data_IF_319412902402
#
_entry.id   IF_319412902402
#
_cell.length_a   1.000
_cell.length_b   1.000
_cell.length_c   1.000
_cell.angle_alpha   90.00
_cell.angle_beta   90.00
_cell.angle_gamma   90.00
#
_symmetry.space_group_name_H-M   'P 1'
#
loop_
_entity.id
_entity.type
_entity.pdbx_description
1 polymer ?
#
# COMPACT_ATOMS: atom_id res chain seq x y z
N UNK A 1 5.97 -23.30 31.07
CA UNK A 1 5.71 -22.85 29.84
C UNK A 1 6.11 -21.55 29.44
N UNK A 2 7.11 -20.51 29.08
CA UNK A 2 6.89 -19.68 28.80
C UNK A 2 5.96 -19.18 27.49
N UNK A 3 4.77 -18.62 27.28
CA UNK A 3 4.38 -18.07 26.47
C UNK A 3 5.27 -17.49 25.24
N UNK A 4 5.48 -17.93 24.43
CA UNK A 4 5.96 -17.21 23.03
C UNK A 4 5.11 -15.65 23.00
N UNK A 5 5.99 -14.64 22.69
CA UNK A 5 5.46 -13.35 22.09
C UNK A 5 5.09 -13.22 20.75
N UNK A 6 3.85 -13.16 20.53
CA UNK A 6 3.45 -13.30 19.06
C UNK A 6 3.78 -12.03 18.32
N UNK A 7 3.94 -10.91 19.22
CA UNK A 7 4.68 -9.84 18.08
C UNK A 7 6.02 -9.94 18.16
N UNK A 8 6.89 -10.91 18.39
CA UNK A 8 8.16 -11.31 17.97
C UNK A 8 8.22 -12.18 16.73
N UNK A 9 6.90 -12.37 16.49
CA UNK A 9 6.85 -13.65 15.40
C UNK A 9 5.93 -12.96 14.26
N UNK A 10 5.41 -11.57 14.36
CA UNK A 10 4.84 -10.99 13.23
C UNK A 10 5.81 -10.22 12.47
N UNK A 11 6.22 -10.68 10.76
CA UNK A 11 6.74 -9.86 9.62
C UNK A 11 6.68 -8.61 9.76
N UNK A 12 7.92 -7.87 9.60
CA UNK A 12 9.02 -6.89 9.39
C UNK A 12 7.32 -5.98 8.48
N UNK A 13 6.96 -4.55 8.86
CA UNK A 13 6.03 -4.29 8.40
C UNK A 13 6.73 -3.17 6.98
N UNK A 14 5.87 -3.43 5.71
CA UNK A 14 5.88 -2.94 4.61
C UNK A 14 6.57 -1.60 4.71
N UNK A 15 7.22 -1.35 4.39
CA UNK A 15 7.54 0.84 3.55
C UNK A 15 7.55 0.86 2.21
N UNK A 16 7.61 2.52 2.10
CA UNK A 16 7.07 2.90 0.75
C UNK A 16 7.85 2.01 -0.56
N UNK A 17 9.49 1.87 0.25
CA UNK A 17 10.68 1.29 -1.22
C UNK A 17 9.61 -0.28 -1.66
N UNK A 18 9.16 -0.67 -0.36
CA UNK A 18 8.49 -2.37 -0.88
C UNK A 18 7.56 -2.24 -1.61
N UNK A 19 6.33 -1.34 -1.76
CA UNK A 19 5.66 -1.05 -3.14
C UNK A 19 6.49 -0.81 -3.88
N UNK A 20 7.50 0.34 -4.47
CA UNK A 20 7.96 0.72 -5.71
C UNK A 20 8.62 -0.96 -6.25
N UNK A 21 9.71 -1.37 -5.13
CA UNK A 21 10.04 -2.69 -5.27
C UNK A 21 9.35 -3.62 -6.27
N UNK A 22 7.81 -3.74 -5.36
CA UNK A 22 6.87 -4.21 -5.92
C UNK A 22 6.39 -3.93 -7.52
N UNK A 23 6.24 -2.91 -7.26
CA UNK A 23 5.89 -2.47 -9.18
C UNK A 23 6.92 -3.27 -9.82
N UNK A 24 8.08 -2.57 -10.12
CA UNK A 24 9.44 -3.00 -10.51
C UNK A 24 9.48 -4.54 -10.96
N UNK A 25 9.56 -5.59 -9.85
CA UNK A 25 9.26 -6.84 -9.76
C UNK A 25 8.38 -7.34 -11.09
N UNK A 26 6.86 -6.97 -10.49
CA UNK A 26 5.79 -7.40 -11.02
C UNK A 26 6.15 -6.83 -12.61
N UNK A 27 6.16 -5.68 -13.42
CA UNK A 27 6.85 -5.42 -14.17
C UNK A 27 7.75 -6.13 -15.35
N UNK A 28 9.03 -6.50 -14.52
CA UNK A 28 9.75 -7.26 -14.97
C UNK A 28 9.68 -8.75 -15.27
N UNK A 29 8.60 -8.97 -13.85
CA UNK A 29 8.31 -10.74 -14.33
C UNK A 29 7.30 -11.09 -15.42
N UNK A 30 6.50 -9.72 -15.73
CA UNK A 30 5.07 -9.30 -16.84
C UNK A 30 6.09 -9.62 -18.57
N UNK A 31 7.44 -9.06 -18.73
CA UNK A 31 8.30 -8.93 -19.50
C UNK A 31 7.94 -7.42 -19.91
N UNK A 32 7.27 -6.82 -19.72
CA UNK A 32 6.37 -5.22 -20.12
C UNK A 32 7.65 -4.64 -20.44
N UNK A 33 8.86 -4.27 -19.60
CA UNK A 33 10.40 -4.04 -19.97
C UNK A 33 10.87 -3.81 -21.42
N UNK A 34 10.43 -5.11 -21.75
CA UNK A 34 11.15 -5.05 -22.98
C UNK A 34 10.29 -4.24 -24.14
N UNK A 35 11.55 -2.77 -24.14
CA UNK A 35 11.31 -1.76 -24.97
C UNK A 35 10.63 -1.83 -26.22
N UNK A 36 10.82 -3.19 -27.13
CA UNK A 36 9.91 -3.24 -27.75
C UNK A 36 9.31 -4.44 -27.95
N UNK A 37 8.18 -4.00 -27.84
CA UNK A 37 6.90 -5.22 -27.86
C UNK A 37 7.21 -6.00 -29.35
N UNK A 38 7.25 -6.84 -29.85
CA UNK A 38 6.72 -7.68 -31.10
C UNK A 38 6.11 -6.43 -31.98
N UNK A 39 5.92 -6.33 -32.89
CA UNK A 39 5.36 -5.62 -33.81
C UNK A 39 4.05 -6.31 -34.28
N UNK A 40 3.95 -7.65 -33.91
CA UNK A 40 2.78 -8.76 -34.35
C UNK A 40 1.84 -8.76 -33.32
N UNK A 41 2.13 -8.02 -32.37
CA UNK A 41 1.12 -7.88 -31.41
C UNK A 41 -0.14 -6.95 -31.87
N UNK A 42 -1.80 -8.06 -31.19
CA UNK A 42 -2.74 -7.14 -31.62
C UNK A 42 -3.11 -6.29 -30.77
N UNK A 43 -3.98 -5.25 -31.04
CA UNK A 43 -4.66 -4.10 -29.67
C UNK A 43 -5.40 -5.50 -28.58
N UNK A 44 -5.42 -6.44 -28.63
CA UNK A 44 -6.39 -7.50 -28.39
C UNK A 44 -5.02 -8.12 -27.20
N UNK A 45 -4.09 -8.49 -27.61
CA UNK A 45 -3.22 -8.41 -26.52
C UNK A 45 -2.15 -7.83 -25.99
N UNK A 46 -2.36 -6.53 -26.11
CA UNK A 46 -1.90 -5.31 -25.72
C UNK A 46 -2.77 -5.36 -24.65
N UNK A 47 -3.86 -5.53 -24.65
CA UNK A 47 -5.49 -5.30 -23.51
C UNK A 47 -4.98 -6.27 -22.56
N UNK A 48 -4.45 -7.63 -23.12
CA UNK A 48 -4.85 -8.47 -22.19
C UNK A 48 -3.11 -8.52 -21.43
N UNK A 49 -1.83 -8.09 -21.64
CA UNK A 49 -0.80 -7.62 -21.38
C UNK A 49 -1.33 -6.65 -19.84
N UNK A 50 -1.38 -5.70 -20.66
CA UNK A 50 -1.53 -4.03 -19.74
C UNK A 50 -3.07 -4.76 -18.38
N UNK A 51 -4.08 -4.96 -18.81
CA UNK A 51 -4.51 -5.53 -17.71
C UNK A 51 -4.05 -6.42 -16.97
N UNK A 52 -3.52 -7.51 -17.41
CA UNK A 52 -2.87 -8.50 -16.30
C UNK A 52 -2.05 -7.88 -15.12
N UNK A 53 -1.12 -6.86 -15.83
CA UNK A 53 -0.12 -6.33 -15.46
C UNK A 53 -0.64 -4.98 -14.06
N UNK A 54 -1.68 -4.20 -14.18
CA UNK A 54 -2.51 -3.91 -13.50
C UNK A 54 -3.14 -4.27 -12.37
N UNK A 55 -3.48 -6.04 -12.75
CA UNK A 55 -3.95 -6.76 -11.76
C UNK A 55 -3.35 -7.06 -10.75
N UNK A 56 -1.89 -7.80 -11.44
CA UNK A 56 -0.84 -8.40 -10.76
C UNK A 56 -0.42 -7.27 -9.65
N UNK A 57 -0.09 -6.00 -10.03
CA UNK A 57 0.36 -4.97 -9.20
C UNK A 57 -0.70 -4.75 -8.30
N UNK A 58 -1.61 -4.38 -8.26
CA UNK A 58 -2.71 -4.33 -7.15
C UNK A 58 -3.32 -5.58 -6.42
N UNK A 59 -3.24 -6.61 -6.74
CA UNK A 59 -3.04 -7.94 -5.74
C UNK A 59 -2.03 -7.88 -4.95
N UNK A 60 -0.76 -7.90 -5.58
CA UNK A 60 0.72 -7.79 -4.64
C UNK A 60 0.74 -6.58 -3.67
N UNK A 61 -0.05 -5.01 -3.77
CA UNK A 61 -0.03 -4.48 -3.06
C UNK A 61 -1.62 -4.66 -1.80
N UNK A 62 -2.32 -5.34 -2.33
CA UNK A 62 -3.63 -5.75 -1.65
C UNK A 62 -3.27 -6.88 -1.04
N UNK A 63 -2.33 -7.84 -1.15
CA UNK A 63 -1.93 -8.78 -0.44
C UNK A 63 -1.12 -8.14 0.99
N UNK A 64 -0.05 -6.98 0.53
CA UNK A 64 0.67 -6.55 1.60
C UNK A 64 0.20 -6.14 2.67
N UNK A 65 -1.10 -5.05 2.19
CA UNK A 65 -1.65 -4.85 2.97
C UNK A 65 -2.83 -5.34 3.91
N UNK A 66 -3.38 -6.18 3.28
CA UNK A 66 -4.10 -7.18 4.14
C UNK A 66 -3.56 -8.16 4.69
N UNK A 67 -2.38 -8.78 4.77
CA UNK A 67 -1.42 -9.77 5.55
C UNK A 67 -1.23 -8.87 6.70
N UNK A 68 -0.52 -7.67 6.90
CA UNK A 68 -0.48 -6.36 8.33
C UNK A 68 -1.65 -6.66 8.85
N UNK A 69 -2.35 -6.24 8.21
CA UNK A 69 -4.38 -6.26 8.98
C UNK A 69 -4.67 -7.10 9.31
N UNK A 70 -4.09 -8.67 9.02
CA UNK A 70 -4.65 -10.08 9.49
C UNK A 70 -4.16 -10.46 10.84
N UNK A 71 -2.64 -10.40 10.68
CA UNK A 71 -1.52 -10.57 11.73
C UNK A 71 -2.20 -9.64 13.20
N UNK A 72 -2.39 -8.44 12.71
CA UNK A 72 -2.43 -7.54 13.93
C UNK A 72 -3.79 -7.68 14.02
N UNK A 73 -5.16 -8.31 13.45
CA UNK A 73 -6.03 -8.65 13.85
C UNK A 73 -6.43 -9.44 14.55
N UNK A 74 -5.40 -10.78 14.18
CA UNK A 74 -5.50 -11.94 15.06
C UNK A 74 -4.99 -12.22 16.42
N UNK A 75 -3.59 -11.05 17.10
CA UNK A 75 -3.42 -10.67 18.22
C UNK A 75 -4.04 -9.56 19.08
N UNK A 76 -5.06 -8.94 18.59
CA UNK A 76 -6.18 -8.10 19.16
C UNK A 76 -6.37 -8.43 20.60
N UNK A 77 -6.55 -9.53 20.97
CA UNK A 77 -7.22 -10.10 22.47
C UNK A 77 -6.26 -9.87 23.37
N UNK A 78 -4.41 -10.12 22.74
CA UNK A 78 -3.18 -9.85 23.94
C UNK A 78 -3.06 -8.35 23.91
N UNK A 79 -3.40 -7.65 22.82
CA UNK A 79 -3.27 -6.45 22.77
C UNK A 79 -3.96 -6.11 24.04
N UNK A 80 -5.23 -5.93 23.82
CA UNK A 80 -6.61 -5.64 24.56
C UNK A 80 -6.29 -5.37 26.56
N UNK A 81 -5.70 -7.05 26.30
CA UNK A 81 -5.24 -7.28 27.72
C UNK A 81 -4.38 -6.01 28.56
N UNK A 82 -3.11 -6.00 27.65
CA UNK A 82 -2.00 -5.40 28.42
C UNK A 82 -1.55 -4.05 27.92
N UNK A 83 -3.05 -3.72 27.11
CA UNK A 83 -2.75 -2.07 26.82
C UNK A 83 -3.46 -1.02 27.70
N UNK A 84 -2.69 0.42 28.24
CA UNK A 84 -3.06 0.87 29.01
C UNK A 84 -3.24 2.39 28.19
N UNK A 85 -2.91 2.17 26.41
CA UNK A 85 -3.44 3.06 25.82
C UNK A 85 -5.05 3.42 24.90
N UNK A 86 -5.81 4.28 24.30
CA UNK A 86 -6.68 3.97 23.76
C UNK A 86 -7.23 2.59 22.74
N UNK A 87 -7.35 1.81 22.80
CA UNK A 87 -8.12 0.83 21.68
C UNK A 87 -8.67 1.29 20.71
N UNK A 88 -9.21 2.42 20.22
CA UNK A 88 -9.82 2.87 19.33
C UNK A 88 -8.86 3.28 18.72
N UNK A 89 -8.06 3.51 18.66
CA UNK A 89 -6.78 4.16 17.35
C UNK A 89 -6.29 2.68 17.21
N UNK A 90 -5.96 2.20 17.77
CA UNK A 90 -5.26 0.68 17.45
C UNK A 90 -6.40 0.00 15.89
N UNK A 91 -8.02 0.10 16.04
CA UNK A 91 -8.63 -0.66 15.80
C UNK A 91 -8.66 0.10 14.23
N UNK A 92 -8.94 1.45 14.12
CA UNK A 92 -9.45 2.45 13.32
C UNK A 92 -7.67 2.30 12.41
N UNK A 93 -6.38 2.26 12.79
CA UNK A 93 -4.80 1.78 11.70
C UNK A 93 -5.25 0.73 10.97
N UNK A 94 -5.97 -0.42 11.69
CA UNK A 94 -6.33 -1.62 10.71
C UNK A 94 -7.15 -1.33 10.34
N UNK A 95 -8.30 -0.53 10.27
CA UNK A 95 -9.78 -0.65 9.36
C UNK A 95 -8.75 0.37 8.07
N UNK A 96 -8.22 1.61 8.42
CA UNK A 96 -7.77 2.14 7.47
C UNK A 96 -6.77 1.06 6.52
N UNK A 97 -6.31 0.40 6.85
CA UNK A 97 -5.23 -0.79 5.78
C UNK A 97 -5.89 -1.13 5.26
N UNK A 98 -7.53 -1.86 5.76
CA UNK A 98 -7.90 -2.73 4.94
C UNK A 98 -8.60 -1.94 3.78
N UNK A 99 -9.57 -0.83 3.96
CA UNK A 99 -9.89 0.77 3.43
C UNK A 99 -8.70 0.42 2.66
N UNK A 100 -7.66 0.77 2.36
CA UNK A 100 -6.58 1.40 1.21
C UNK A 100 -6.17 0.07 0.26
N UNK A 101 -6.21 -1.04 0.80
CA UNK A 101 -6.23 -1.97 -0.22
C UNK A 101 -7.65 -2.28 -0.66
N UNK A 102 -8.77 -1.80 -0.06
CA UNK A 102 -10.16 -2.05 -0.99
C UNK A 102 -10.06 -1.09 -2.08
N UNK A 103 -9.55 0.18 -2.00
CA UNK A 103 -9.40 1.67 -2.43
C UNK A 103 -8.36 1.30 -4.02
N UNK A 104 -7.19 0.46 -3.30
CA UNK A 104 -6.20 -0.07 -4.84
C UNK A 104 -7.04 -0.68 -5.49
N UNK A 105 -7.74 -1.92 -4.92
CA UNK A 105 -8.90 -3.32 -5.81
C UNK A 105 -9.54 -2.07 -7.07
N UNK A 106 -10.26 -1.16 -5.93
CA UNK A 106 -11.11 -0.39 -6.77
C UNK A 106 -10.71 0.24 -8.06
N UNK A 107 -9.73 1.18 -7.68
CA UNK A 107 -9.10 2.00 -8.29
C UNK A 107 -8.24 0.98 -9.84
N UNK A 108 -7.86 0.21 -9.62
CA UNK A 108 -7.26 -1.42 -10.38
C UNK A 108 -8.34 -1.10 -11.69
N UNK A 109 -9.35 -1.62 -10.84
CA UNK A 109 -10.92 -2.03 -11.87
C UNK A 109 -11.25 -1.29 -12.61
N UNK A 110 -11.20 0.45 -11.63
CA UNK A 110 -11.49 1.20 -12.81
C UNK A 110 -10.83 1.49 -13.93
N UNK A 111 -9.39 1.53 -13.71
CA UNK A 111 -8.63 1.50 -14.74
C UNK A 111 -8.58 0.51 -16.10
N UNK A 112 -9.00 -0.79 -15.80
CA UNK A 112 -8.92 -1.82 -16.13
C UNK A 112 -10.15 -2.11 -17.05
N UNK A 113 -11.35 -1.13 -16.54
CA UNK A 113 -12.64 -0.48 -17.44
C UNK A 113 -12.23 0.05 -18.62
N UNK A 114 -11.17 1.44 -18.01
CA UNK A 114 -11.10 2.12 -18.88
C UNK A 114 -10.31 1.71 -20.38
N UNK A 115 -9.13 0.77 -20.01
CA UNK A 115 -8.35 -0.39 -20.83
C UNK A 115 -9.65 -1.24 -22.08
N UNK A 116 -11.11 -1.48 -21.35
CA UNK A 116 -11.62 -2.72 -22.06
C UNK A 116 -12.51 -1.49 -23.24
N UNK A 117 -12.52 0.28 -22.75
CA UNK A 117 -13.73 1.04 -23.63
C UNK A 117 -12.98 0.99 -25.04
N UNK A 118 -13.64 1.28 -25.84
CA UNK A 118 -13.38 1.19 -27.40
C UNK A 118 -12.45 2.18 -27.71
N UNK A 119 -12.45 3.39 -27.33
CA UNK A 119 -11.41 4.48 -27.03
C UNK A 119 -9.96 3.94 -27.12
N UNK A 120 -10.16 3.33 -26.19
CA UNK A 120 -8.27 3.09 -26.21
C UNK A 120 -7.82 1.46 -27.35
N UNK A 121 -7.05 2.45 -28.22
CA UNK A 121 -6.92 1.79 -29.45
C UNK A 121 -5.41 1.44 -30.08
N UNK A 122 -4.49 2.17 -28.93
CA UNK A 122 -3.41 2.77 -29.74
C UNK A 122 -2.16 2.17 -28.38
N UNK A 123 -0.94 1.72 -28.35
CA UNK A 123 0.00 1.51 -27.44
C UNK A 123 0.21 2.44 -26.58
N UNK A 124 0.41 3.85 -27.11
CA UNK A 124 0.75 5.00 -26.49
C UNK A 124 -0.43 5.08 -25.32
N UNK A 125 -1.89 5.33 -25.83
CA UNK A 125 -3.03 5.03 -24.37
C UNK A 125 -2.65 4.02 -23.72
N UNK A 126 -2.18 2.91 -23.91
CA UNK A 126 -2.23 1.84 -23.10
C UNK A 126 -1.20 2.17 -21.97
N UNK A 127 0.50 2.36 -22.75
CA UNK A 127 1.08 2.71 -21.60
C UNK A 127 0.99 4.16 -20.81
N UNK A 128 0.20 5.38 -21.40
CA UNK A 128 -0.33 6.10 -20.66
C UNK A 128 -1.00 5.52 -19.27
N UNK A 129 -1.83 4.71 -19.79
CA UNK A 129 -3.08 4.41 -18.60
C UNK A 129 -2.50 3.51 -17.43
N UNK A 130 -1.47 2.59 -17.72
CA UNK A 130 -0.79 1.87 -17.21
C UNK A 130 0.23 2.76 -15.82
N UNK A 131 0.93 3.67 -16.45
CA UNK A 131 1.52 4.35 -15.42
C UNK A 131 0.38 5.33 -14.50
N UNK A 132 -0.58 5.89 -15.44
CA UNK A 132 -1.37 6.36 -14.50
C UNK A 132 -2.03 5.74 -13.28
N UNK A 133 -1.94 4.36 -13.47
CA UNK A 133 -2.65 3.73 -12.49
C UNK A 133 -2.01 3.25 -11.69
N UNK A 134 -0.36 2.68 -11.70
CA UNK A 134 0.57 2.36 -11.17
C UNK A 134 1.28 3.65 -9.94
N UNK A 135 1.12 4.98 -10.43
CA UNK A 135 1.09 6.14 -9.94
C UNK A 135 -0.24 6.63 -8.30
N UNK A 136 -1.42 6.27 -9.19
CA UNK A 136 -2.45 6.41 -8.22
C UNK A 136 -2.38 4.99 -6.97
N UNK A 137 -2.29 3.79 -7.62
CA UNK A 137 -1.72 3.00 -6.63
C UNK A 137 -0.76 3.24 -5.51
N UNK A 138 0.19 3.58 -6.05
CA UNK A 138 1.21 3.95 -5.25
C UNK A 138 1.30 5.42 -4.29
N UNK A 139 0.45 6.39 -4.85
CA UNK A 139 -0.18 7.10 -3.85
C UNK A 139 -1.12 6.87 -3.02
N UNK A 140 -1.83 5.83 -3.19
CA UNK A 140 -2.96 5.46 -2.22
C UNK A 140 -1.71 4.49 -1.03
N UNK A 141 -1.04 3.78 -1.47
CA UNK A 141 -0.14 3.11 0.03
C UNK A 141 0.97 4.18 0.01
N UNK A 142 1.14 5.57 -0.56
CA UNK A 142 1.96 6.70 0.57
C UNK A 142 1.21 6.96 1.65
N UNK A 143 -0.47 6.77 1.15
CA UNK A 143 -1.48 7.40 2.16
C UNK A 143 -1.56 6.26 3.16
N UNK A 144 -1.45 5.25 3.18
CA UNK A 144 -1.64 4.32 4.42
C UNK A 144 -0.08 3.99 5.12
N UNK A 145 0.49 4.97 5.05
CA UNK A 145 2.02 4.75 5.60
C UNK A 145 2.21 5.50 7.16
N UNK A 146 1.26 6.27 7.23
CA UNK A 146 1.74 6.55 8.51
C UNK A 146 0.48 5.52 10.26
N UNK A 147 -0.33 4.82 9.26
CA UNK A 147 -1.28 4.31 9.67
C UNK A 147 0.09 3.04 10.31
N UNK A 148 0.75 2.72 8.81
CA UNK A 148 1.65 1.19 8.94
C UNK A 148 2.52 1.72 10.27
N UNK A 149 3.08 3.17 10.01
CA UNK A 149 4.78 3.64 10.98
C UNK A 149 3.54 3.19 12.57
N UNK A 150 2.38 3.91 12.67
CA UNK A 150 1.91 3.43 14.16
C UNK A 150 1.81 1.93 14.79
N UNK A 151 1.21 1.43 13.52
CA UNK A 151 1.50 0.07 13.78
C UNK A 151 2.21 -0.82 14.63
N UNK A 152 3.18 -0.69 13.47
CA UNK A 152 5.30 -1.13 14.06
C UNK A 152 5.34 -0.31 15.32
N UNK A 153 5.15 1.27 15.43
CA UNK A 153 5.69 0.91 16.99
C UNK A 153 4.78 0.43 17.78
N UNK A 154 3.37 0.23 18.05
CA UNK A 154 2.87 -0.92 18.76
C UNK A 154 3.24 -2.07 18.34
N UNK A 155 3.77 -2.73 17.66
CA UNK A 155 4.69 -3.93 17.39
C UNK A 155 5.88 -4.01 18.14
N UNK A 156 6.47 -3.42 17.98
CA UNK A 156 7.82 -2.84 18.78
C UNK A 156 7.23 -2.50 20.01
N UNK A 157 6.77 -1.73 20.85
CA UNK A 157 6.30 -1.67 21.99
C UNK A 157 5.66 -2.90 22.89
N UNK A 158 4.88 -3.56 21.94
CA UNK A 158 4.68 -5.13 22.70
C UNK A 158 5.38 -6.06 22.96
N UNK A 159 6.55 -5.80 21.89
CA UNK A 159 7.78 -6.86 21.63
C UNK A 159 8.94 -6.68 22.59
N UNK A 160 8.76 -5.16 23.66
CA UNK A 160 9.89 -4.63 24.12
C UNK A 160 9.66 -5.00 25.73
N UNK A 161 8.05 -4.75 26.14
CA UNK A 161 7.55 -5.58 27.21
C UNK A 161 7.54 -6.95 28.03
N UNK A 162 7.82 -7.92 27.09
CA UNK A 162 7.62 -9.25 27.85
C UNK A 162 9.15 -9.54 28.34
N UNK A 163 9.85 -8.50 28.09
CA UNK A 163 11.53 -8.98 28.44
C UNK A 163 12.38 -7.79 29.76
N UNK A 164 11.50 -7.25 30.48
CA UNK A 164 11.72 -6.37 31.63
C UNK A 164 10.24 -6.03 33.07
N UNK A 165 10.86 -7.41 33.97
CA UNK A 165 10.28 -6.52 35.46
C UNK A 165 12.00 -5.58 35.87
N UNK A 166 11.25 -4.33 34.98
CA UNK A 166 12.19 -2.72 35.20
C UNK A 166 12.27 -1.68 34.79
N UNK A 167 11.21 -0.35 35.41
CA UNK A 167 11.27 0.31 35.31
C UNK A 167 12.05 1.72 34.68
N UNK A 168 12.46 1.28 33.28
CA UNK A 168 12.89 2.32 32.76
C UNK A 168 11.44 2.48 31.69
N UNK A 169 10.80 3.85 31.72
CA UNK A 169 9.57 4.03 31.18
C UNK A 169 9.58 5.51 30.75
N UNK A 170 10.58 6.16 29.52
CA UNK A 170 10.02 7.64 29.09
C UNK A 170 10.35 7.71 27.67
N UNK A 171 11.59 7.00 27.04
CA UNK A 171 11.37 7.02 25.71
C UNK A 171 10.06 6.59 24.81
N UNK A 172 9.68 5.84 25.02
CA UNK A 172 8.54 4.63 23.83
C UNK A 172 7.38 5.42 24.28
N UNK A 173 7.02 5.93 24.99
CA UNK A 173 5.51 6.78 25.51
C UNK A 173 5.85 7.86 24.89
N UNK A 174 6.47 8.55 24.48
CA UNK A 174 6.62 9.67 23.70
C UNK A 174 6.72 9.97 21.80
N UNK A 175 6.36 8.60 21.93
CA UNK A 175 7.09 8.07 20.28
C UNK A 175 5.58 7.61 20.01
N UNK A 176 4.77 6.98 21.05
CA UNK A 176 3.47 6.59 21.02
C UNK A 176 2.26 7.50 21.17
N UNK A 177 2.42 8.48 21.80
CA UNK A 177 1.89 9.98 22.21
C UNK A 177 1.81 11.08 20.36
N UNK A 178 3.35 10.75 19.93
CA UNK A 178 3.60 11.41 18.92
C UNK A 178 2.86 10.67 17.60
N UNK A 179 2.48 9.87 17.49
CA UNK A 179 1.63 9.10 16.51
C UNK A 179 0.21 8.81 16.66
N UNK A 180 0.01 9.40 18.11
CA UNK A 180 -1.77 8.94 18.50
C UNK A 180 -1.98 10.50 18.15
N UNK A 181 -1.02 11.78 18.27
CA UNK A 181 -1.79 13.02 17.93
C UNK A 181 -1.87 13.14 16.37
N UNK A 182 -0.74 12.65 15.73
CA UNK A 182 -0.73 12.13 14.35
C UNK A 182 -2.14 11.89 13.39
N UNK A 183 -2.51 10.78 13.98
CA UNK A 183 -3.61 10.23 13.88
C UNK A 183 -4.88 10.56 14.04
N UNK A 184 -5.10 11.62 15.19
CA UNK A 184 -5.95 12.36 15.55
C UNK A 184 -5.92 14.12 14.70
N UNK A 185 -4.90 14.44 14.04
CA UNK A 185 -4.82 15.19 13.84
C UNK A 185 -5.17 15.05 11.78
N UNK A 186 -4.76 13.74 11.14
CA UNK A 186 -5.01 13.84 9.77
C UNK A 186 -6.51 13.42 9.67
N UNK A 187 -7.23 12.29 10.68
CA UNK A 187 -8.50 12.37 10.17
C UNK A 187 -8.91 11.61 9.20
N UNK A 188 -8.88 10.43 9.15
CA UNK A 188 -9.31 9.35 8.52
C UNK A 188 -10.37 9.04 7.38
N UNK A 189 -9.32 10.38 6.43
CA UNK A 189 -10.08 9.95 5.54
C UNK A 189 -10.18 9.17 3.63
N UNK A 190 -9.54 8.36 4.31
CA UNK A 190 -9.46 7.36 2.87
C UNK A 190 -10.63 7.50 2.11
N UNK A 191 -10.33 8.02 0.94
CA UNK A 191 -11.82 8.11 -0.09
C UNK A 191 -11.80 6.88 -0.86
N UNK A 192 -13.13 5.77 -0.28
CA UNK A 192 -13.75 4.65 -0.85
C UNK A 192 -13.90 4.37 -1.70
N UNK A 193 -13.87 5.98 -2.83
CA UNK A 193 -14.05 5.97 -4.07
C UNK A 193 -13.18 6.28 -4.66
N UNK A 194 -12.08 6.44 -5.59
CA UNK A 194 -11.19 7.36 -6.45
C UNK A 194 -12.22 7.89 -7.54
N UNK A 195 -12.70 9.10 -7.40
CA UNK A 195 -13.50 9.29 -8.48
C UNK A 195 -12.67 9.25 -9.76
N UNK A 196 -12.73 8.07 -10.83
CA UNK A 196 -11.74 8.01 -12.03
C UNK A 196 -12.67 8.79 -13.37
N UNK A 197 -13.04 9.99 -12.81
CA UNK A 197 -13.45 11.03 -13.99
C UNK A 197 -13.03 12.16 -13.50
N UNK A 198 -12.85 12.45 -12.69
CA UNK A 198 -12.02 13.53 -11.70
C UNK A 198 -10.44 13.37 -11.74
N UNK A 199 -9.60 13.06 -13.02
CA UNK A 199 -8.29 12.70 -12.66
C UNK A 199 -7.56 13.78 -12.71
N UNK A 200 -7.53 14.79 -12.32
CA UNK A 200 -7.15 16.08 -12.06
C UNK A 200 -6.59 16.76 -10.79
N UNK A 201 -6.60 16.00 -9.98
CA UNK A 201 -6.03 16.27 -8.78
C UNK A 201 -4.34 15.40 -8.86
N UNK A 202 -3.22 16.63 -9.56
CA UNK A 202 -2.13 16.03 -9.76
C UNK A 202 -1.14 15.21 -8.45
N UNK A 203 -1.06 13.90 -8.54
CA UNK A 203 -0.46 13.46 -7.55
C UNK A 203 0.47 14.02 -7.03
N UNK A 204 0.79 13.74 -5.78
CA UNK A 204 1.42 14.50 -4.68
C UNK A 204 3.01 14.07 -5.29
N UNK A 205 3.80 15.50 -5.29
CA UNK A 205 5.37 16.09 -6.20
C UNK A 205 5.84 14.97 -6.14
N UNK A 206 5.92 14.07 -4.93
CA UNK A 206 7.12 12.81 -4.62
C UNK A 206 6.76 12.02 -5.73
N UNK A 207 5.35 10.95 -5.85
CA UNK A 207 5.16 10.62 -6.74
C UNK A 207 5.17 10.83 -8.41
N UNK A 208 5.00 12.31 -9.05
CA UNK A 208 5.20 12.67 -9.97
C UNK A 208 6.77 12.51 -10.34
N UNK A 209 7.68 13.12 -9.58
CA UNK A 209 9.21 12.97 -9.94
C UNK A 209 9.07 11.31 -9.63
N UNK A 210 8.76 10.49 -9.12
CA UNK A 210 9.16 9.18 -8.61
C UNK A 210 8.45 8.43 -10.19
N UNK A 211 6.92 8.96 -10.82
CA UNK A 211 6.78 8.50 -12.17
C UNK A 211 7.51 9.29 -13.06
N UNK A 212 8.38 10.22 -13.13
CA UNK A 212 9.15 10.79 -13.76
C UNK A 212 10.30 9.67 -14.18
N UNK A 213 10.87 9.18 -13.01
CA UNK A 213 12.37 8.58 -12.64
C UNK A 213 11.93 7.31 -13.45
N UNK A 214 10.69 6.47 -12.77
CA UNK A 214 10.17 5.41 -13.43
C UNK A 214 10.63 5.09 -15.00
N UNK A 215 9.51 6.01 -15.13
CA UNK A 215 9.72 6.51 -16.94
C UNK A 215 11.20 6.71 -17.48
N UNK A 216 11.86 6.94 -17.29
CA UNK A 216 13.05 7.04 -17.34
C UNK A 216 13.96 5.94 -17.90
N UNK A 217 13.89 5.04 -16.36
CA UNK A 217 14.73 4.06 -16.24
C UNK A 217 13.51 2.62 -17.02
N UNK A 218 12.64 3.04 -17.22
CA UNK A 218 12.07 1.64 -18.11
C UNK A 218 11.15 1.90 -19.13
N UNK A 219 11.30 3.30 -19.72
CA UNK A 219 11.23 3.43 -21.36
C UNK A 219 9.40 2.93 -21.59
N UNK A 220 8.59 3.93 -20.47
CA UNK A 220 7.27 3.55 -20.45
C UNK A 220 6.94 4.96 -21.23
#
# INVERSE_FOLDING_TARGET
MEMENPFKKMSVLPNVNDFADAIVSRIQHEALIETVLPKSYTINDLRRIYKRTVLSVACSFSDKLNGVAREFKQNHPSIERRFEMPYGSYMVAVFQLMYAARAVTSTANGFMRQMINEDCDSLCKFKCLLLSSLGRMFALAEKAMPSLAFLDCVRQYMASRTESNSQDYDDSDAAAKKYMLYLLQEGCKFPLTVDVPNVANPADPNVMSWLEDFKRQHGL
#
